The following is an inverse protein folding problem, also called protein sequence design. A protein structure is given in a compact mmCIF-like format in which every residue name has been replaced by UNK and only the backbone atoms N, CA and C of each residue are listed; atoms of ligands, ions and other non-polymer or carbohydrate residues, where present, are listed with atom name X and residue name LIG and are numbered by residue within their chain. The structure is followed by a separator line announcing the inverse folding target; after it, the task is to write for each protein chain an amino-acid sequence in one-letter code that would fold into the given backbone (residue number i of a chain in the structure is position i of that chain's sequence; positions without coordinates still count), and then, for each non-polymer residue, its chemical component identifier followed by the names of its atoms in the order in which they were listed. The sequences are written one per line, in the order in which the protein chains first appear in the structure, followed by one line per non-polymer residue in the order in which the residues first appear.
data_IF_853494687589
#
_entry.id   IF_853494687589
#
_cell.length_a   1.000
_cell.length_b   1.000
_cell.length_c   1.000
_cell.angle_alpha   90.00
_cell.angle_beta   90.00
_cell.angle_gamma   90.00
#
_symmetry.space_group_name_H-M   'P 1'
#
loop_
_entity.id
_entity.type
_entity.pdbx_description
1 polymer ?
#
# COMPACT_ATOMS: atom_id res chain seq x y z
N UNK A 1 -24.70 -12.86 8.39
CA UNK A 1 -24.20 -14.45 7.90
C UNK A 1 -23.21 -14.00 9.28
N UNK A 2 -23.26 -15.33 10.20
CA UNK A 2 -22.53 -15.06 11.27
C UNK A 2 -20.54 -15.62 10.85
N UNK A 3 -20.08 -15.25 11.64
CA UNK A 3 -18.56 -15.67 11.55
C UNK A 3 -18.32 -17.16 11.83
N UNK A 4 -18.07 -17.83 11.00
CA UNK A 4 -17.76 -19.04 11.23
C UNK A 4 -16.08 -19.75 11.12
N UNK A 5 -15.78 -18.65 11.15
CA UNK A 5 -13.84 -18.58 10.03
C UNK A 5 -12.73 -18.22 11.37
N UNK A 6 -13.57 -17.27 12.21
CA UNK A 6 -12.24 -17.03 13.86
C UNK A 6 -12.80 -17.46 14.73
N UNK A 7 -13.10 -18.98 14.11
CA UNK A 7 -12.54 -20.30 15.30
C UNK A 7 -11.44 -19.80 16.16
N UNK A 8 -11.38 -18.91 17.43
CA UNK A 8 -10.27 -18.95 17.97
C UNK A 8 -9.98 -20.07 18.57
N UNK A 9 -8.49 -20.36 17.75
CA UNK A 9 -7.67 -21.58 18.19
C UNK A 9 -7.03 -21.26 19.41
N UNK A 10 -6.75 -20.78 19.55
CA UNK A 10 -6.20 -19.75 21.15
C UNK A 10 -6.29 -18.37 21.46
N UNK A 11 -7.02 -18.59 22.34
CA UNK A 11 -7.18 -17.34 23.40
C UNK A 11 -6.38 -16.17 23.61
N UNK A 12 -6.40 -14.99 23.09
CA UNK A 12 -5.26 -14.04 23.20
C UNK A 12 -5.02 -13.52 24.58
N UNK A 13 -3.77 -13.49 25.21
CA UNK A 13 -3.28 -13.14 26.26
C UNK A 13 -2.83 -12.00 26.29
N UNK A 14 -2.34 -10.88 25.42
CA UNK A 14 -2.10 -9.80 25.51
C UNK A 14 -3.02 -8.75 24.24
N UNK A 15 -2.65 -7.81 24.37
CA UNK A 15 -3.27 -6.86 23.04
C UNK A 15 -2.59 -7.28 21.60
N UNK A 16 -1.70 -7.52 21.76
CA UNK A 16 -0.46 -7.83 20.54
C UNK A 16 -1.40 -9.59 19.85
N UNK A 17 -1.63 -10.03 20.54
CA UNK A 17 -2.18 -11.35 20.38
C UNK A 17 -3.43 -10.99 19.58
N UNK A 18 -4.30 -10.57 20.17
CA UNK A 18 -5.77 -9.97 19.67
C UNK A 18 -5.28 -9.21 17.95
N UNK A 19 -4.26 -8.25 17.72
CA UNK A 19 -3.82 -7.49 16.55
C UNK A 19 -3.95 -9.01 15.28
N UNK A 20 -2.64 -10.04 16.19
CA UNK A 20 -1.89 -11.03 14.82
C UNK A 20 -3.59 -12.05 14.78
N UNK A 21 -4.39 -11.69 15.52
CA UNK A 21 -5.50 -12.44 15.17
C UNK A 21 -5.91 -12.05 13.99
N UNK A 22 -6.57 -10.39 14.52
CA UNK A 22 -6.91 -9.52 13.34
C UNK A 22 -6.18 -9.75 12.08
N UNK A 23 -4.59 -9.57 12.17
CA UNK A 23 -4.30 -9.99 10.99
C UNK A 23 -4.10 -11.25 9.97
N UNK A 24 -4.39 -12.16 10.40
CA UNK A 24 -4.65 -13.74 10.42
C UNK A 24 -5.98 -13.96 9.69
N UNK A 25 -7.47 -12.89 9.85
CA UNK A 25 -8.19 -12.70 8.83
C UNK A 25 -8.21 -12.18 8.24
N UNK A 26 -7.59 -10.68 8.42
CA UNK A 26 -7.11 -10.16 6.99
C UNK A 26 -6.68 -10.74 5.51
N UNK A 27 -5.37 -11.46 6.52
CA UNK A 27 -4.63 -12.46 5.16
C UNK A 27 -5.72 -13.17 4.53
N UNK A 28 -6.63 -14.31 5.43
CA UNK A 28 -7.17 -14.51 4.56
C UNK A 28 -8.56 -14.30 3.74
N UNK A 29 -8.78 -12.97 4.11
CA UNK A 29 -9.98 -11.96 3.26
C UNK A 29 -8.84 -11.81 2.15
N UNK A 30 -7.73 -11.30 2.41
CA UNK A 30 -7.01 -10.77 1.14
C UNK A 30 -6.58 -11.73 0.18
N UNK A 31 -6.54 -13.55 0.25
CA UNK A 31 -6.01 -14.34 -0.37
C UNK A 31 -7.34 -14.54 -1.46
N UNK A 32 -8.90 -14.92 -0.67
CA UNK A 32 -9.70 -14.70 -1.29
C UNK A 32 -10.00 -13.69 -2.44
N UNK A 33 -10.02 -12.20 -1.55
CA UNK A 33 -9.80 -11.17 -2.72
C UNK A 33 -8.83 -11.05 -4.09
N UNK A 34 -7.85 -11.72 -3.74
CA UNK A 34 -6.50 -11.76 -4.93
C UNK A 34 -7.35 -12.48 -5.82
N UNK A 35 -7.61 -13.64 -5.53
CA UNK A 35 -8.34 -15.17 -6.26
C UNK A 35 -9.71 -14.56 -7.10
N UNK A 36 -10.15 -13.90 -6.31
CA UNK A 36 -11.70 -13.54 -6.96
C UNK A 36 -11.83 -12.34 -8.40
N UNK A 37 -10.52 -12.02 -7.76
CA UNK A 37 -10.49 -10.58 -8.68
C UNK A 37 -9.08 -10.18 -9.15
N UNK A 38 -8.16 -11.32 -9.58
CA UNK A 38 -7.19 -11.45 -9.83
C UNK A 38 -6.06 -10.27 -9.78
N UNK A 39 -5.58 -9.82 -8.08
CA UNK A 39 -5.05 -8.58 -8.21
C UNK A 39 -3.74 -9.13 -8.25
N UNK A 40 -3.16 -8.55 -8.92
CA UNK A 40 -1.70 -8.92 -9.07
C UNK A 40 -0.98 -7.77 -8.43
N UNK A 41 -1.49 -6.83 -8.36
CA UNK A 41 -0.52 -5.88 -7.20
C UNK A 41 -0.87 -5.74 -5.41
N UNK A 42 -2.24 -5.38 -5.75
CA UNK A 42 -3.37 -4.88 -4.23
C UNK A 42 -3.39 -6.03 -3.68
N UNK A 43 -1.98 -6.96 -3.09
CA UNK A 43 -1.97 -8.62 -2.03
C UNK A 43 -1.39 -8.92 -1.36
N UNK A 44 -1.47 -9.77 -0.74
CA UNK A 44 -1.16 -9.86 0.53
C UNK A 44 1.09 -9.92 0.11
N UNK A 45 1.20 -10.14 -0.39
CA UNK A 45 3.03 -9.10 -0.81
C UNK A 45 3.02 -8.22 -1.00
N UNK A 46 1.89 -7.11 -1.04
CA UNK A 46 1.99 -5.68 -1.80
C UNK A 46 2.00 -4.84 0.07
N UNK A 47 0.79 -5.73 0.60
CA UNK A 47 0.78 -5.16 2.36
C UNK A 47 1.87 -5.95 3.29
N UNK A 48 2.43 -6.74 3.08
CA UNK A 48 3.91 -7.20 3.71
C UNK A 48 4.88 -5.85 3.48
N UNK A 49 5.11 -5.86 2.13
CA UNK A 49 5.82 -4.65 1.78
C UNK A 49 5.73 -3.50 2.26
N UNK A 50 4.18 -2.43 2.56
CA UNK A 50 3.76 -1.99 3.37
C UNK A 50 4.27 -2.02 4.73
N UNK A 51 3.94 -3.02 5.30
CA UNK A 51 4.02 -3.41 6.72
C UNK A 51 6.02 -3.08 6.68
N UNK A 52 6.50 -3.34 5.72
CA UNK A 52 7.82 -3.36 6.41
C UNK A 52 8.24 -2.02 6.19
N UNK A 53 8.25 -1.49 5.48
CA UNK A 53 8.54 0.29 5.30
C UNK A 53 7.76 1.03 6.04
N UNK A 54 6.91 0.61 6.92
CA UNK A 54 6.05 1.33 7.52
C UNK A 54 6.61 1.27 9.17
N UNK A 55 7.22 -0.08 9.54
CA UNK A 55 8.08 -0.21 10.98
C UNK A 55 9.00 0.24 10.68
N UNK A 56 9.96 0.21 9.12
CA UNK A 56 11.23 1.05 9.27
C UNK A 56 11.48 2.82 9.31
N UNK A 57 9.60 3.03 9.02
CA UNK A 57 9.45 4.89 8.95
C UNK A 57 9.57 4.68 11.23
N UNK A 58 8.93 4.00 11.26
CA UNK A 58 8.46 3.75 12.90
C UNK A 58 9.46 3.62 13.65
N UNK A 59 10.30 2.84 13.41
CA UNK A 59 11.69 2.76 14.27
C UNK A 59 12.59 3.64 13.98
N UNK A 60 12.70 4.77 13.06
CA UNK A 60 13.17 6.01 12.45
C UNK A 60 12.84 7.34 13.53
N UNK A 61 11.17 7.34 13.58
CA UNK A 61 10.61 8.35 13.96
C UNK A 61 10.53 8.26 16.19
N UNK A 62 10.07 6.74 15.94
CA UNK A 62 9.94 6.16 17.53
C UNK A 62 10.85 7.10 18.84
N UNK A 63 12.23 7.41 18.83
CA UNK A 63 12.61 7.96 19.75
C UNK A 63 12.00 9.25 20.00
N UNK A 64 12.12 9.92 19.18
CA UNK A 64 11.81 11.31 19.03
C UNK A 64 10.31 11.55 19.31
N UNK A 65 9.60 10.73 18.89
CA UNK A 65 7.88 10.48 19.25
C UNK A 65 7.54 10.76 20.98
N UNK A 66 8.67 9.32 21.10
CA UNK A 66 8.06 9.20 22.55
C UNK A 66 8.99 10.25 23.76
N UNK A 67 10.09 10.99 22.88
CA UNK A 67 10.43 12.32 23.58
C UNK A 67 9.55 13.24 23.88
N UNK A 68 8.83 13.43 22.49
CA UNK A 68 7.96 14.82 22.59
C UNK A 68 6.52 13.99 23.85
N UNK A 69 6.01 13.10 23.66
CA UNK A 69 4.94 12.37 24.72
C UNK A 69 5.09 12.93 26.21
N UNK A 70 6.38 12.49 26.17
CA UNK A 70 7.36 12.09 27.72
C UNK A 70 7.54 14.01 28.20
N UNK A 71 7.33 14.66 27.22
CA UNK A 71 6.80 16.08 27.35
C UNK A 71 5.62 16.75 27.41
N UNK A 72 4.93 16.20 27.04
CA UNK A 72 3.63 16.62 27.55
C UNK A 72 2.98 15.62 28.09
N UNK A 73 3.55 14.77 28.89
CA UNK A 73 2.75 13.90 29.76
C UNK A 73 1.58 13.67 29.37
N UNK A 74 1.62 12.49 28.14
CA UNK A 74 0.85 11.74 27.34
C UNK A 74 0.75 10.31 27.72
N UNK A 75 0.30 9.69 28.17
CA UNK A 75 -0.22 8.31 28.70
C UNK A 75 0.17 7.04 27.25
N UNK A 76 0.31 7.70 26.56
CA UNK A 76 0.21 7.46 24.98
C UNK A 76 0.71 6.07 24.95
N UNK A 77 0.38 4.60 24.32
CA UNK A 77 1.17 3.58 24.33
C UNK A 77 1.93 3.45 22.83
N UNK A 78 3.60 3.43 22.59
CA UNK A 78 4.13 3.40 21.28
C UNK A 78 3.71 2.21 20.91
N UNK A 79 3.60 1.20 21.72
CA UNK A 79 3.90 -0.45 21.22
C UNK A 79 2.48 -0.87 21.09
N UNK A 80 0.90 -0.30 21.67
CA UNK A 80 -0.04 -0.41 21.17
C UNK A 80 -0.11 0.52 20.12
N UNK A 81 0.51 1.64 19.38
CA UNK A 81 0.36 1.76 18.46
C UNK A 81 1.25 1.48 17.28
N UNK A 82 2.60 0.94 17.69
CA UNK A 82 3.35 0.06 16.57
C UNK A 82 2.37 -1.08 15.87
N UNK A 83 1.53 -1.70 17.17
CA UNK A 83 0.42 -2.85 16.83
C UNK A 83 -0.81 -2.41 16.05
N UNK A 84 -1.19 -1.41 16.02
CA UNK A 84 -2.16 -0.79 15.29
C UNK A 84 -1.50 -0.23 13.80
N UNK A 85 -0.72 0.08 13.62
CA UNK A 85 0.16 0.31 12.45
C UNK A 85 0.27 -0.49 11.48
N UNK A 86 0.90 -1.42 11.82
CA UNK A 86 1.42 -2.75 11.79
C UNK A 86 -0.51 -3.64 10.95
N UNK A 87 -1.54 -3.51 11.86
CA UNK A 87 -2.76 -3.55 11.64
C UNK A 87 -3.00 -3.15 10.12
N UNK A 88 -3.53 -1.70 10.40
CA UNK A 88 -3.31 -0.85 9.89
C UNK A 88 -2.53 -1.07 8.42
N UNK A 89 -1.31 -1.55 8.16
CA UNK A 89 -0.71 -1.59 7.05
C UNK A 89 -0.75 -2.96 6.40
N UNK A 90 -1.65 -4.21 6.92
CA UNK A 90 -1.65 -5.14 6.27
C UNK A 90 -3.07 -5.52 5.75
N UNK A 91 -4.01 -4.37 6.51
CA UNK A 91 -5.41 -4.37 6.17
C UNK A 91 -5.65 -3.21 5.10
N UNK A 92 -4.89 -1.94 4.53
CA UNK A 92 -5.33 -1.00 3.98
C UNK A 92 -6.03 -1.28 2.17
N UNK A 93 -5.86 -2.19 2.23
CA UNK A 93 -6.49 -3.00 0.53
C UNK A 93 -6.78 -3.99 0.28
N UNK A 94 -7.35 -4.14 1.43
CA UNK A 94 -7.86 -5.59 2.02
C UNK A 94 -8.90 -5.98 1.11
N UNK A 95 -10.13 -4.63 0.38
CA UNK A 95 -10.86 -4.81 -0.33
C UNK A 95 -10.79 -4.04 -1.32
N UNK A 96 -10.77 -4.52 -2.43
CA UNK A 96 -10.52 -3.71 -4.18
C UNK A 96 -11.81 -3.68 -4.54
N UNK A 97 -12.35 -2.48 -5.13
CA UNK A 97 -13.79 -2.48 -5.84
C UNK A 97 -13.56 -1.45 -7.28
N UNK A 98 -14.07 -2.17 -7.65
CA UNK A 98 -13.60 -2.01 -9.47
C UNK A 98 -14.36 -1.36 -10.14
N UNK A 99 -14.85 -0.33 -11.11
CA UNK A 99 -15.81 -0.31 -11.92
C UNK A 99 -15.94 -0.77 -12.68
N UNK A 100 -17.06 -1.25 -13.46
CA UNK A 100 -17.15 -2.54 -14.69
C UNK A 100 -16.21 -1.24 -15.64
N UNK A 101 -15.36 -2.37 -16.48
CA UNK A 101 -14.48 -2.23 -17.35
C UNK A 101 -14.80 -2.63 -18.84
N UNK A 102 -14.79 -2.12 -20.20
CA UNK A 102 -14.89 -2.16 -21.24
C UNK A 102 -13.49 -3.34 -21.69
N UNK A 103 -13.85 -4.25 -22.59
CA UNK A 103 -12.41 -4.90 -23.17
C UNK A 103 -11.61 -3.73 -23.70
N UNK A 104 -10.19 -4.02 -23.40
CA UNK A 104 -9.04 -3.87 -23.40
C UNK A 104 -9.20 -1.99 -23.06
N UNK A 105 -9.78 -2.03 -22.05
CA UNK A 105 -9.75 -0.73 -20.85
C UNK A 105 -9.14 -1.11 -19.86
N UNK A 106 -8.18 -0.52 -18.95
CA UNK A 106 -7.63 0.05 -17.61
C UNK A 106 -8.93 -0.38 -16.70
N UNK A 107 -8.86 -0.71 -15.85
CA UNK A 107 -9.70 -1.04 -14.89
C UNK A 107 -9.39 0.13 -13.54
N UNK A 108 -10.72 0.60 -13.29
CA UNK A 108 -10.74 1.63 -12.95
C UNK A 108 -11.07 2.02 -11.21
N UNK A 109 -10.82 2.62 -10.09
CA UNK A 109 -11.41 2.36 -8.90
C UNK A 109 -12.06 3.92 -8.83
N UNK A 110 -13.13 4.00 -8.12
CA UNK A 110 -13.59 5.14 -7.44
C UNK A 110 -12.81 5.50 -5.83
N UNK A 111 -12.47 6.75 -5.86
CA UNK A 111 -11.67 7.32 -4.87
C UNK A 111 -12.02 7.12 -4.08
N UNK A 112 -11.41 6.69 -2.94
CA UNK A 112 -11.77 6.10 -1.40
C UNK A 112 -13.16 4.73 -1.03
N UNK A 113 -13.71 4.41 -2.16
CA UNK A 113 -14.65 3.20 -2.27
C UNK A 113 -13.63 1.88 -1.39
N UNK A 114 -12.93 1.55 -1.98
CA UNK A 114 -12.18 0.25 -1.49
C UNK A 114 -11.65 0.86 -0.33
N UNK A 115 -11.17 1.69 0.56
CA UNK A 115 -10.44 2.51 1.55
C UNK A 115 -12.00 2.28 2.71
N UNK A 116 -12.99 2.75 2.46
CA UNK A 116 -14.46 2.86 3.06
C UNK A 116 -14.77 1.48 3.21
N UNK A 117 -14.61 0.53 2.45
CA UNK A 117 -15.30 -0.65 2.21
C UNK A 117 -14.11 -1.67 3.53
N UNK A 118 -12.89 -1.71 3.11
CA UNK A 118 -11.94 -1.67 3.80
C UNK A 118 -11.74 -2.00 5.59
N UNK A 119 -12.17 -0.13 5.87
CA UNK A 119 -12.66 0.36 7.30
C UNK A 119 -14.18 -0.66 7.41
N UNK A 120 -15.06 -0.43 7.10
CA UNK A 120 -16.18 -0.83 7.51
C UNK A 120 -15.92 -2.57 7.79
N UNK A 121 -15.30 -2.94 7.03
CA UNK A 121 -14.88 -4.84 7.22
C UNK A 121 -14.63 -5.07 8.23
N UNK A 122 -13.17 -4.36 8.20
CA UNK A 122 -11.82 -4.41 9.29
C UNK A 122 -12.51 -3.62 10.94
N UNK A 123 -13.60 -2.76 11.23
CA UNK A 123 -14.24 -2.87 12.21
C UNK A 123 -15.34 -3.35 12.57
N UNK A 124 -16.53 -4.18 11.74
CA UNK A 124 -16.39 -5.09 11.98
C UNK A 124 -16.32 -6.26 12.25
N UNK A 125 -15.24 -6.57 11.77
CA UNK A 125 -14.54 -7.96 12.09
C UNK A 125 -13.95 -7.93 14.07
N UNK A 126 -13.78 -6.28 13.79
CA UNK A 126 -13.20 -6.42 15.61
C UNK A 126 -14.14 -6.11 16.06
N UNK A 127 -15.35 -5.66 16.30
CA UNK A 127 -16.68 -5.56 16.80
C UNK A 127 -16.86 -7.29 17.40
N UNK A 128 -16.68 -7.72 16.65
CA UNK A 128 -16.98 -9.46 16.45
C UNK A 128 -16.30 -10.21 17.48
N UNK A 129 -14.91 -9.72 17.42
CA UNK A 129 -13.36 -10.12 18.30
C UNK A 129 -13.27 -9.77 19.83
N UNK A 130 -14.06 -8.30 19.30
CA UNK A 130 -14.17 -7.71 20.94
C UNK A 130 -15.51 -8.40 21.72
N UNK A 131 -16.87 -8.76 21.14
CA UNK A 131 -17.44 -9.37 21.61
C UNK A 131 -17.09 -10.46 22.43
N UNK A 132 -16.78 -11.51 21.52
CA UNK A 132 -16.27 -12.70 21.92
C UNK A 132 -15.28 -12.49 23.55
N UNK A 133 -14.46 -11.46 23.23
CA UNK A 133 -13.29 -11.69 24.27
C UNK A 133 -13.90 -11.34 25.31
N UNK A 134 -15.12 -10.13 25.34
CA UNK A 134 -15.58 -9.67 26.45
C UNK A 134 -16.80 -10.88 27.40
N UNK A 135 -17.49 -12.03 26.35
CA UNK A 135 -18.03 -12.98 26.93
C UNK A 135 -17.14 -14.26 27.25
N UNK A 136 -16.06 -14.45 26.56
CA UNK A 136 -15.11 -15.14 27.15
C UNK A 136 -13.98 -14.73 28.52
N UNK A 137 -13.76 -13.30 28.27
CA UNK A 137 -12.58 -13.45 29.33
C UNK A 137 -13.10 -11.53 29.55
N UNK A 138 -14.19 -11.43 30.79
CA UNK A 138 -14.68 -10.05 30.82
C UNK A 138 -13.44 -9.26 31.78
N UNK A 139 -12.80 -10.08 32.59
CA UNK A 139 -11.87 -9.18 33.49
C UNK A 139 -10.02 -9.23 32.42
N UNK A 140 -10.73 -8.77 31.42
CA UNK A 140 -9.00 -8.41 30.70
C UNK A 140 -9.58 -7.54 29.38
N UNK A 141 -10.31 -6.45 29.90
CA UNK A 141 -10.71 -5.03 28.78
C UNK A 141 -8.97 -4.64 27.92
N UNK A 142 -8.06 -5.27 28.48
CA UNK A 142 -7.27 -4.68 27.75
C UNK A 142 -6.74 -4.97 26.75
N UNK A 143 -6.89 -6.60 26.60
CA UNK A 143 -7.17 -7.07 25.49
C UNK A 143 -7.92 -6.83 23.80
N UNK A 144 -9.23 -6.01 24.12
CA UNK A 144 -9.97 -5.68 23.34
C UNK A 144 -9.29 -4.06 23.30
N UNK A 145 -9.39 -3.78 21.54
CA UNK A 145 -9.19 -3.14 20.91
C UNK A 145 -10.47 -2.00 21.82
N UNK A 146 -9.70 -0.55 21.37
CA UNK A 146 -10.56 0.29 21.92
C UNK A 146 -11.17 1.26 20.89
N UNK A 147 -12.09 2.22 21.39
CA UNK A 147 -12.94 3.00 20.04
C UNK A 147 -11.68 3.92 19.74
N UNK A 148 -10.70 4.03 20.82
CA UNK A 148 -9.52 5.28 19.78
C UNK A 148 -8.94 4.61 19.20
N UNK A 149 -8.51 3.19 19.26
CA UNK A 149 -7.69 2.36 18.54
C UNK A 149 -8.81 2.19 16.96
N UNK A 150 -9.85 1.83 17.30
CA UNK A 150 -10.64 2.17 15.88
C UNK A 150 -10.81 3.60 15.34
N UNK A 151 -10.58 4.60 15.63
CA UNK A 151 -9.94 5.73 15.12
C UNK A 151 -9.15 5.85 15.02
N UNK A 152 -7.64 5.30 15.53
CA UNK A 152 -6.34 5.29 14.70
C UNK A 152 -6.55 4.65 13.28
N UNK A 153 -6.74 3.32 13.47
CA UNK A 153 -7.33 2.25 12.09
C UNK A 153 -8.11 3.09 11.34
N UNK A 154 -9.27 3.77 11.23
CA UNK A 154 -9.75 4.45 10.17
C UNK A 154 -9.19 5.49 9.76
N UNK A 155 -8.54 6.29 10.26
CA UNK A 155 -7.63 7.33 9.99
C UNK A 155 -6.48 6.95 9.38
N UNK A 156 -5.73 5.80 9.64
CA UNK A 156 -4.35 5.34 8.91
C UNK A 156 -4.78 5.16 7.86
N UNK A 157 -6.31 3.70 7.41
CA UNK A 157 -6.29 3.57 6.20
C UNK A 157 -7.18 4.82 5.28
N UNK A 158 -7.73 5.90 5.74
CA UNK A 158 -8.44 6.29 5.25
C UNK A 158 -6.86 7.56 4.77
N UNK A 159 -6.25 7.17 5.54
CA UNK A 159 -5.06 8.80 5.12
C UNK A 159 -4.11 7.76 3.63
N UNK A 160 -4.30 6.25 3.12
CA UNK A 160 -3.80 5.58 2.17
C UNK A 160 -4.73 6.20 0.86
N UNK A 161 -5.98 7.28 0.85
CA UNK A 161 -6.64 7.54 -0.34
C UNK A 161 -5.59 8.44 -1.09
N UNK A 162 -5.37 7.50 -2.40
CA UNK A 162 -4.81 8.45 -3.13
C UNK A 162 -5.41 9.46 -4.37
N UNK A 163 -4.91 10.28 -4.53
CA UNK A 163 -5.27 11.20 -5.90
C UNK A 163 -4.26 11.32 -6.73
N UNK A 164 -4.48 11.67 -7.82
CA UNK A 164 -3.51 12.26 -9.36
C UNK A 164 -3.60 13.83 -9.48
N UNK A 165 -2.39 14.26 -9.25
CA UNK A 165 -1.92 15.41 -9.53
C UNK A 165 -1.61 15.52 -11.10
N UNK A 166 -2.45 16.35 -11.87
CA UNK A 166 -2.38 15.97 -13.29
C UNK A 166 -0.92 17.16 -14.21
N UNK A 167 -0.40 18.02 -12.87
CA UNK A 167 0.89 19.15 -13.00
C UNK A 167 2.05 18.34 -13.10
N UNK A 168 1.69 17.57 -12.27
CA UNK A 168 3.16 16.62 -11.46
C UNK A 168 3.10 15.45 -12.26
N UNK A 169 1.99 15.53 -12.89
CA UNK A 169 1.65 13.72 -13.70
C UNK A 169 2.35 12.36 -12.71
N UNK A 170 1.79 13.07 -11.23
CA UNK A 170 2.39 11.91 -10.09
C UNK A 170 0.90 11.13 -8.83
N UNK A 171 1.04 11.01 -8.62
CA UNK A 171 0.12 10.23 -7.66
C UNK A 171 0.59 11.02 -6.19
N UNK A 172 -0.47 10.94 -5.26
CA UNK A 172 -0.44 11.70 -3.79
C UNK A 172 -1.12 11.51 -2.96
N UNK A 173 -1.08 11.46 -1.53
CA UNK A 173 -2.55 11.23 -0.64
C UNK A 173 -2.75 12.68 -0.03
N UNK A 174 -3.72 12.98 -0.61
CA UNK A 174 -4.02 14.43 -0.20
C UNK A 174 -4.19 14.52 1.55
N UNK A 175 -4.85 13.55 2.30
CA UNK A 175 -4.65 13.35 3.72
C UNK A 175 -2.95 14.15 4.44
N UNK A 176 -2.22 13.98 3.63
CA UNK A 176 -0.70 14.85 3.91
C UNK A 176 -0.41 15.89 3.76
N UNK A 177 -1.56 16.88 2.97
CA UNK A 177 -1.43 18.35 2.85
C UNK A 177 -2.77 18.70 3.42
N UNK A 178 -3.29 18.61 4.28
CA UNK A 178 -4.50 18.31 5.28
C UNK A 178 -3.62 19.97 6.25
N UNK A 179 -4.32 20.80 7.05
CA UNK A 179 -4.36 21.61 7.80
C UNK A 179 -4.66 21.17 9.28
N UNK A 180 -5.41 19.56 9.35
CA UNK A 180 -5.88 19.18 10.49
C UNK A 180 -4.51 18.84 11.40
N UNK A 181 -5.05 18.32 12.61
CA UNK A 181 -3.63 17.39 13.11
C UNK A 181 -3.85 15.90 13.14
N UNK A 182 -3.20 15.77 12.74
CA UNK A 182 -3.01 14.01 11.98
C UNK A 182 -2.23 12.88 12.85
N UNK A 183 -2.75 11.80 13.08
CA UNK A 183 -2.16 10.66 13.68
C UNK A 183 -0.61 10.21 13.02
N UNK A 184 0.56 10.04 13.35
CA UNK A 184 1.58 9.80 13.15
C UNK A 184 1.54 8.42 12.89
N UNK A 185 0.44 7.52 13.16
CA UNK A 185 0.40 6.32 12.72
C UNK A 185 -0.32 6.40 10.96
N UNK A 186 -0.86 7.64 10.94
CA UNK A 186 -1.37 7.59 9.64
C UNK A 186 -0.80 8.00 8.38
N UNK A 187 0.19 9.22 9.19
CA UNK A 187 1.58 9.63 8.36
C UNK A 187 2.47 8.54 7.72
N UNK A 188 2.97 7.82 9.09
CA UNK A 188 3.60 6.79 8.74
C UNK A 188 3.06 5.93 7.71
N UNK A 189 1.90 5.43 7.46
CA UNK A 189 1.01 4.36 6.27
C UNK A 189 0.97 4.73 5.68
N UNK A 190 0.54 6.44 5.39
CA UNK A 190 0.55 7.42 3.96
C UNK A 190 1.90 6.52 2.96
N UNK A 191 3.19 7.51 3.85
CA UNK A 191 4.12 7.33 3.63
C UNK A 191 4.82 5.66 3.11
N UNK A 192 4.42 4.87 3.91
CA UNK A 192 5.10 3.46 3.84
C UNK A 192 4.32 3.08 2.53
N UNK A 193 3.22 2.99 2.57
CA UNK A 193 2.02 2.45 1.31
C UNK A 193 2.51 3.25 -0.40
N UNK A 194 3.48 4.29 -0.27
CA UNK A 194 3.59 4.96 -1.68
C UNK A 194 5.39 5.31 -1.88
N UNK A 195 5.88 4.64 -0.57
CA UNK A 195 7.81 4.64 -0.02
C UNK A 195 8.18 3.83 -0.90
N UNK A 196 8.12 2.67 -2.36
CA UNK A 196 8.69 2.11 -2.31
C UNK A 196 10.15 2.40 -3.20
N UNK A 197 9.26 3.25 -4.16
CA UNK A 197 11.30 3.99 -4.77
C UNK A 197 11.82 4.59 -3.73
N UNK A 198 11.61 5.16 -2.80
CA UNK A 198 12.53 6.16 -1.88
C UNK A 198 12.86 5.13 -0.69
N UNK A 199 12.17 4.20 -0.56
CA UNK A 199 12.88 3.31 1.20
C UNK A 199 13.87 1.93 -0.23
N UNK A 200 13.13 1.56 -0.65
CA UNK A 200 13.69 -0.09 -1.67
C UNK A 200 14.20 -0.15 -2.57
N UNK A 201 14.44 1.82 -3.16
CA UNK A 201 15.15 1.75 -4.88
C UNK A 201 14.21 0.96 -6.16
N UNK A 202 15.04 1.29 -6.72
CA UNK A 202 14.57 1.09 -8.70
C UNK A 202 14.04 0.19 -8.81
N UNK A 203 14.66 -1.52 -8.39
CA UNK A 203 13.99 -2.54 -8.57
C UNK A 203 12.51 -2.59 -7.96
N UNK A 204 12.21 -2.22 -6.41
CA UNK A 204 11.11 -2.73 -6.06
C UNK A 204 9.75 -1.53 -6.80
N UNK A 205 10.66 -0.72 -7.11
CA UNK A 205 10.02 0.23 -7.49
C UNK A 205 8.92 0.09 -9.25
N UNK A 206 10.24 -0.59 -10.00
CA UNK A 206 10.06 -1.51 -10.58
C UNK A 206 8.74 -2.55 -10.80
N UNK A 207 9.29 -3.28 -10.04
CA UNK A 207 7.73 -4.50 -9.46
C UNK A 207 6.51 -4.28 -9.58
N UNK A 208 6.72 -3.25 -8.54
CA UNK A 208 5.29 -2.01 -8.42
C UNK A 208 4.57 -1.84 -9.44
N UNK A 209 5.45 -1.40 -10.77
CA UNK A 209 4.80 -0.73 -11.68
C UNK A 209 4.45 -2.02 -12.53
N UNK A 210 5.15 -3.24 -12.40
CA UNK A 210 4.90 -4.17 -13.66
C UNK A 210 3.17 -4.45 -12.96
N UNK A 211 3.22 -5.13 -11.70
CA UNK A 211 2.07 -5.72 -11.07
C UNK A 211 0.98 -4.97 -11.43
N UNK A 212 1.12 -3.33 -11.07
CA UNK A 212 -0.10 -2.92 -11.36
C UNK A 212 -0.70 -2.68 -12.46
N UNK A 213 0.71 -2.93 -13.89
CA UNK A 213 -0.10 -2.57 -15.04
C UNK A 213 -0.35 -3.67 -15.78
N UNK A 214 -0.50 -5.32 -15.46
CA UNK A 214 -1.01 -6.41 -15.09
C UNK A 214 -2.48 -6.22 -14.34
N UNK A 215 -2.19 -5.50 -13.12
CA UNK A 215 -3.77 -5.61 -11.84
C UNK A 215 -4.97 -4.48 -13.25
N UNK A 216 -4.26 -3.47 -13.49
CA UNK A 216 -5.36 -2.63 -14.49
C UNK A 216 -5.66 -2.88 -15.92
N UNK A 217 -4.60 -4.28 -16.40
CA UNK A 217 -4.92 -4.50 -17.72
C UNK A 217 -5.21 -5.40 -17.91
N UNK A 218 -6.05 -6.71 -17.42
CA UNK A 218 -6.05 -7.71 -17.34
C UNK A 218 -6.07 -8.17 -18.89
N UNK A 219 -7.02 -7.72 -20.02
CA UNK A 219 -6.93 -8.37 -21.57
C UNK A 219 -5.30 -8.24 -21.88
N UNK A 220 -4.16 -7.49 -21.06
CA UNK A 220 -2.88 -7.60 -21.88
C UNK A 220 -2.23 -8.75 -21.01
N UNK A 221 -2.86 -9.28 -19.83
CA UNK A 221 -2.00 -10.52 -19.16
C UNK A 221 -1.56 -11.63 -20.30
N UNK A 222 -2.59 -12.14 -20.72
CA UNK A 222 -2.02 -13.21 -21.77
C UNK A 222 -0.58 -12.86 -22.88
N UNK A 223 -0.58 -11.66 -23.08
CA UNK A 223 0.24 -11.14 -24.29
C UNK A 223 1.43 -11.18 -23.36
N UNK A 224 1.22 -10.43 -22.44
CA UNK A 224 2.86 -10.20 -21.78
C UNK A 224 3.03 -11.48 -20.63
N UNK A 225 2.32 -12.11 -20.27
CA UNK A 225 2.88 -13.42 -20.07
C UNK A 225 3.30 -14.56 -20.60
N UNK A 226 2.59 -14.04 -22.11
CA UNK A 226 3.36 -15.34 -22.86
C UNK A 226 3.72 -14.91 -24.66
N UNK A 227 4.68 -13.88 -24.77
CA UNK A 227 4.79 -13.20 -25.85
C UNK A 227 5.23 -13.78 -27.16
N UNK A 228 5.30 -14.98 -27.04
CA UNK A 228 5.12 -15.68 -28.07
C UNK A 228 3.92 -15.97 -28.63
N UNK A 229 3.00 -15.15 -27.81
CA UNK A 229 1.94 -15.95 -28.90
C UNK A 229 1.20 -14.54 -29.61
N UNK A 230 2.16 -13.63 -29.47
CA UNK A 230 1.54 -12.07 -30.10
C UNK A 230 1.42 -12.38 -31.38
N UNK A 231 1.85 -12.98 -32.42
CA UNK A 231 1.32 -13.30 -33.63
C UNK A 231 0.39 -13.75 -33.96
N UNK A 232 -0.51 -14.39 -33.04
CA UNK A 232 -1.78 -14.84 -33.22
C UNK A 232 -2.74 -12.88 -33.10
N UNK A 233 -2.47 -12.31 -32.44
CA UNK A 233 -3.23 -11.06 -32.21
C UNK A 233 -3.41 -10.28 -33.06
N UNK A 234 -4.53 -9.31 -33.14
CA UNK A 234 -4.59 -8.72 -34.41
C UNK A 234 -3.59 -7.69 -34.04
N UNK A 235 -2.82 -6.47 -35.31
CA UNK A 235 -2.18 -5.73 -35.39
C UNK A 235 -2.52 -4.47 -34.68
N UNK A 236 -3.40 -4.20 -34.76
CA UNK A 236 -4.24 -2.99 -33.73
C UNK A 236 -4.04 -3.54 -31.90
N UNK A 237 -4.20 -4.87 -31.92
CA UNK A 237 -4.47 -5.06 -30.37
C UNK A 237 -2.24 -5.05 -30.04
N UNK A 238 -1.81 -5.43 -30.99
CA UNK A 238 -0.07 -5.41 -30.56
C UNK A 238 -0.03 -3.69 -30.60
N UNK A 239 -0.24 -2.85 -31.42
CA UNK A 239 -0.36 -1.34 -31.36
C UNK A 239 -0.42 -0.41 -29.75
N UNK A 240 -2.01 -1.22 -29.50
CA UNK A 240 -2.44 -0.93 -28.09
C UNK A 240 -1.57 -1.19 -26.87
N UNK A 241 -1.52 -2.87 -26.95
CA UNK A 241 -0.45 -3.15 -25.86
C UNK A 241 0.92 -2.18 -25.96
N UNK A 242 1.03 -1.98 -27.07
CA UNK A 242 2.90 -1.01 -26.94
C UNK A 242 2.54 0.49 -26.46
N UNK A 243 1.40 1.14 -26.92
CA UNK A 243 1.43 2.53 -26.64
C UNK A 243 0.81 2.60 -24.78
N UNK A 244 0.00 1.43 -24.48
CA UNK A 244 -0.24 1.32 -23.10
C UNK A 244 1.08 1.17 -22.32
N UNK A 245 1.98 0.03 -22.70
CA UNK A 245 3.33 0.02 -21.99
C UNK A 245 4.12 1.14 -21.91
N UNK A 246 4.07 1.73 -23.06
CA UNK A 246 4.94 3.21 -23.28
C UNK A 246 4.30 4.44 -22.51
N UNK A 247 3.17 4.49 -22.16
CA UNK A 247 2.17 5.24 -21.19
C UNK A 247 2.87 5.15 -20.09
N UNK A 248 3.07 3.55 -19.13
CA UNK A 248 3.11 3.25 -18.04
C UNK A 248 4.48 3.60 -17.75
N UNK A 249 5.53 3.38 -18.68
CA UNK A 249 6.61 3.69 -18.92
C UNK A 249 7.46 5.18 -18.27
N UNK A 250 6.23 6.02 -19.36
CA UNK A 250 6.17 7.72 -19.07
C UNK A 250 5.51 7.74 -17.84
N UNK A 251 4.74 7.66 -16.84
CA UNK A 251 3.83 7.11 -15.97
C UNK A 251 4.94 7.51 -14.51
N UNK A 252 5.61 6.03 -15.30
CA UNK A 252 6.70 6.02 -13.73
C UNK A 252 7.75 6.87 -13.70
N UNK A 253 8.46 7.86 -14.81
CA UNK A 253 9.04 8.52 -14.72
C UNK A 253 8.82 10.23 -13.59
N UNK A 254 7.46 10.38 -14.33
CA UNK A 254 6.09 10.95 -13.63
C UNK A 254 5.97 11.43 -12.37
N UNK A 255 5.93 9.83 -11.62
CA UNK A 255 5.45 9.24 -10.63
C UNK A 255 6.66 9.52 -9.44
N UNK A 256 7.93 8.63 -9.95
CA UNK A 256 9.34 8.89 -8.93
C UNK A 256 9.50 10.23 -8.82
N UNK A 257 9.54 11.48 -10.00
CA UNK A 257 9.73 12.75 -9.76
C UNK A 257 9.23 13.44 -8.62
N UNK A 258 7.82 13.13 -8.92
CA UNK A 258 6.75 13.59 -8.04
C UNK A 258 6.98 13.35 -6.42
N UNK A 259 7.22 11.83 -6.53
CA UNK A 259 7.60 11.18 -5.30
C UNK A 259 8.45 11.53 -4.22
N UNK A 260 10.09 11.83 -5.22
CA UNK A 260 11.02 12.40 -4.53
C UNK A 260 10.58 14.02 -4.40
N UNK A 261 10.16 15.13 -4.88
CA UNK A 261 10.02 16.28 -4.88
C UNK A 261 9.12 16.71 -3.50
N UNK A 262 8.29 15.51 -3.35
CA UNK A 262 6.57 16.10 -2.40
C UNK A 262 7.25 15.64 -1.06
N UNK A 263 8.25 14.57 -0.78
CA UNK A 263 8.20 13.65 0.36
C UNK A 263 9.33 15.02 1.69
N UNK A 264 9.83 16.20 1.52
CA UNK A 264 10.55 16.86 1.86
C UNK A 264 8.77 17.65 2.83
N UNK A 265 7.56 18.06 2.21
CA UNK A 265 6.44 18.37 2.69
C UNK A 265 5.73 17.22 3.36
N UNK A 266 5.93 15.88 2.84
CA UNK A 266 4.63 15.16 3.07
C UNK A 266 5.53 14.23 4.97
N UNK A 267 6.59 14.42 5.12
CA UNK A 267 7.45 14.16 6.17
C UNK A 267 7.50 15.44 7.09
N UNK A 268 6.91 16.53 6.99
CA UNK A 268 6.81 18.15 7.88
C UNK A 268 6.74 18.03 8.70
N UNK A 269 5.21 16.64 9.10
CA UNK A 269 4.69 16.83 10.42
C UNK A 269 5.16 15.47 11.45
N UNK A 270 6.39 14.54 11.20
CA UNK A 270 7.06 14.00 11.86
C UNK A 270 7.72 14.79 12.96
N UNK A 271 8.38 14.23 13.55
CA UNK A 271 9.06 14.93 14.67
C UNK A 271 10.27 15.49 14.02
N UNK A 272 10.29 16.70 13.80
CA UNK A 272 11.96 17.61 13.54
C UNK A 272 13.07 16.76 13.51
N UNK A 273 13.38 16.13 14.81
CA UNK A 273 14.78 15.40 14.79
C UNK A 273 14.67 14.11 14.44
N UNK A 274 13.61 13.31 13.90
CA UNK A 274 13.06 12.16 13.41
C UNK A 274 14.05 12.41 11.79
N UNK A 275 14.53 14.04 11.23
CA UNK A 275 14.20 13.71 10.07
C UNK A 275 15.91 13.93 9.37
N UNK A 276 16.81 13.49 10.25
CA UNK A 276 18.21 13.56 9.55
C UNK A 276 17.96 11.55 9.89
N UNK A 277 17.54 10.99 10.36
CA UNK A 277 17.32 9.44 10.52
C UNK A 277 16.53 9.05 9.52
N UNK A 278 15.32 9.57 9.29
CA UNK A 278 14.85 9.38 8.08
C UNK A 278 15.28 9.50 6.76
N UNK A 279 16.04 11.38 6.41
CA UNK A 279 16.65 10.89 4.81
C UNK A 279 17.91 10.08 5.04
N UNK A 280 18.76 9.71 5.91
CA UNK A 280 19.73 9.15 5.97
C UNK A 280 19.83 7.26 5.87
N UNK A 281 18.76 6.82 6.42
CA UNK A 281 18.63 5.44 7.22
C UNK A 281 17.08 4.97 6.18
N UNK A 282 16.56 5.67 6.26
CA UNK A 282 14.87 5.05 5.63
C UNK A 282 14.48 5.66 4.53
N UNK A 283 14.68 6.73 3.78
CA UNK A 283 14.74 7.26 2.29
C UNK A 283 15.82 7.05 1.04
N UNK A 284 16.58 6.55 1.71
CA UNK A 284 17.86 6.38 1.35
C UNK A 284 18.26 6.66 -0.11
N UNK A 285 17.09 6.07 -1.18
CA UNK A 285 16.63 6.44 -2.64
C UNK A 285 15.98 7.88 -3.16
N UNK A 286 15.78 8.29 -2.02
CA UNK A 286 14.93 9.95 -2.27
C UNK A 286 15.68 11.00 -2.66
N UNK A 287 16.57 10.72 -3.47
CA UNK A 287 17.56 11.41 -4.68
C UNK A 287 18.08 11.38 -5.64
N UNK A 288 18.34 12.63 -6.51
CA UNK A 288 18.50 12.76 -7.61
C UNK A 288 19.18 11.69 -8.85
N UNK A 289 20.06 10.94 -7.66
CA UNK A 289 20.77 10.10 -8.62
C UNK A 289 20.18 9.22 -8.81
N UNK A 290 19.08 8.15 -8.08
CA UNK A 290 17.92 7.23 -8.32
C UNK A 290 17.11 8.24 -9.75
N UNK A 291 16.91 9.28 -9.59
CA UNK A 291 15.80 9.77 -10.65
C UNK A 291 16.38 9.97 -12.05
N UNK A 292 17.76 10.36 -12.05
CA UNK A 292 18.70 10.15 -12.89
C UNK A 292 18.83 8.60 -13.49
N UNK A 293 19.10 7.82 -12.87
CA UNK A 293 19.30 6.29 -13.24
C UNK A 293 17.47 5.91 -13.68
N UNK A 294 16.74 6.02 -13.26
CA UNK A 294 15.49 5.75 -13.78
C UNK A 294 15.01 6.20 -14.86
N UNK A 295 15.33 7.98 -15.38
CA UNK A 295 15.02 8.33 -16.46
C UNK A 295 16.31 8.24 -18.03
N UNK A 296 17.16 7.20 -17.37
CA UNK A 296 18.04 6.79 -18.40
C UNK A 296 17.93 5.63 -18.54
N UNK A 297 17.34 4.48 -17.59
CA UNK A 297 16.68 3.32 -18.08
C UNK A 297 15.83 3.14 -18.98
N UNK A 298 14.44 3.68 -17.97
CA UNK A 298 13.25 3.54 -18.67
C UNK A 298 13.07 3.81 -20.22
N UNK A 299 12.01 3.29 -21.20
CA UNK A 299 12.53 3.23 -22.17
C UNK A 299 10.78 4.23 -22.68
N UNK A 300 11.42 5.78 -22.31
CA UNK A 300 9.92 6.59 -22.51
C UNK A 300 10.09 7.11 -23.90
N UNK A 301 11.06 6.74 -25.23
CA UNK A 301 10.34 7.50 -26.32
C UNK A 301 9.56 6.70 -27.14
N UNK A 302 9.14 7.93 -27.86
CA UNK A 302 7.99 7.67 -29.09
C UNK A 302 8.94 6.65 -30.04
N UNK A 303 9.22 6.17 -30.31
CA UNK A 303 10.31 4.81 -30.95
C UNK A 303 10.23 3.68 -30.65
N UNK A 304 10.10 3.65 -29.07
CA UNK A 304 10.66 2.20 -28.47
C UNK A 304 9.19 1.53 -28.67
N UNK A 305 10.53 0.16 -29.49
CA UNK A 305 9.52 -0.86 -30.16
C UNK A 305 8.51 -2.02 -29.10
N UNK A 306 7.70 -2.73 -29.24
CA UNK A 306 6.75 -3.53 -28.47
C UNK A 306 7.79 -4.58 -27.52
N UNK A 307 8.81 -5.11 -28.65
CA UNK A 307 9.74 -6.06 -28.07
C UNK A 307 10.52 -5.27 -26.84
N UNK A 308 11.37 -4.34 -27.06
CA UNK A 308 12.24 -3.49 -25.87
C UNK A 308 10.83 -3.20 -24.63
N UNK A 309 9.75 -2.58 -24.86
CA UNK A 309 8.67 -2.53 -24.14
C UNK A 309 8.70 -3.66 -22.89
N UNK A 310 8.36 -4.87 -23.74
CA UNK A 310 7.78 -5.67 -22.96
C UNK A 310 9.42 -6.81 -22.52
N UNK A 311 10.66 -6.30 -22.95
CA UNK A 311 11.89 -6.64 -21.85
C UNK A 311 11.80 -6.45 -20.99
N UNK A 312 11.53 -4.32 -21.07
CA UNK A 312 11.74 -3.63 -19.66
C UNK A 312 10.95 -4.28 -18.47
N UNK A 313 9.75 -4.43 -18.93
CA UNK A 313 8.43 -4.85 -18.32
C UNK A 313 8.27 -6.27 -17.43
N UNK A 314 9.49 -6.86 -17.97
CA UNK A 314 9.85 -8.69 -18.03
C UNK A 314 8.71 -9.19 -16.82
N UNK A 315 8.18 -10.06 -16.73
CA UNK A 315 6.90 -10.37 -15.85
C UNK A 315 7.36 -12.06 -15.37
N UNK A 316 8.43 -12.33 -15.60
CA UNK A 316 9.27 -13.68 -15.51
C UNK A 316 8.73 -14.59 -14.14
N UNK A 317 8.48 -13.76 -12.99
CA UNK A 317 7.88 -14.26 -11.80
C UNK A 317 6.83 -13.36 -11.08
N UNK A 318 5.64 -14.37 -11.73
CA UNK A 318 4.30 -13.67 -11.01
C UNK A 318 3.55 -14.92 -10.41
N UNK A 319 4.23 -15.44 -9.33
CA UNK A 319 3.64 -16.33 -8.94
C UNK A 319 2.02 -16.59 -8.72
N UNK A 320 1.31 -16.66 -9.38
CA UNK A 320 -0.04 -16.77 -9.36
C UNK A 320 -0.79 -18.52 -9.46
N UNK A 321 -0.19 -18.88 -7.88
CA UNK A 321 -0.45 -20.11 -8.01
C UNK A 321 -1.96 -20.30 -7.71
N UNK A 322 -3.05 -20.58 -8.25
CA UNK A 322 -4.45 -20.69 -8.06
C UNK A 322 -4.54 -22.21 -7.38
#
# INVERSE_FOLDING_TARGET
MTMTHLKIQRSPQCFKDSVELMMGYVRHQMEQETADKLLYFHNFAHVQGVKARAELIFDAVRPHWQAELNQRHDPLDLERMRNLLGLAAIAHDMVQDFLPAQPWTARRREQGVSEHATIEKLLGAIAELNADLAAQQPDKPDLQFSDADCEVLQEAIAATICDFDPSDRAIFQPYLYTDEEKSNVAIILALADIGALAIEGIDAFRQEGREIFLEENLDFVPLVLHPQELEQYPHATKIALRDNLLGRARFQIGFATGRINRLPFETRDLPLQSMVTLQSEVFTYANQQTLDELKTTTPTSPETSLEELLKYFSFDRIPVNF
#
